data_IF_205304853635
#
_entry.id   IF_205304853635
#
_cell.length_a   1.000
_cell.length_b   1.000
_cell.length_c   1.000
_cell.angle_alpha   90.00
_cell.angle_beta   90.00
_cell.angle_gamma   90.00
#
_symmetry.space_group_name_H-M   'P 1'
#
loop_
_entity.id
_entity.type
_entity.pdbx_description
1 polymer ?
#
# COMPACT_ATOMS: atom_id res chain seq x y z
N UNK A 1 8.86 -19.42 54.82
CA UNK A 1 8.80 -19.62 53.42
C UNK A 1 7.97 -20.27 52.75
N UNK A 2 7.56 -21.13 53.31
CA UNK A 2 6.32 -22.31 52.78
C UNK A 2 4.76 -21.47 52.79
N UNK A 3 4.39 -20.32 53.04
CA UNK A 3 3.25 -19.49 52.96
C UNK A 3 3.83 -18.54 51.70
N UNK A 4 4.64 -17.90 51.57
CA UNK A 4 5.39 -16.76 50.72
C UNK A 4 5.43 -17.50 49.34
N UNK A 5 5.41 -18.39 49.27
CA UNK A 5 5.30 -19.46 48.17
C UNK A 5 4.29 -19.96 47.40
N UNK A 6 2.91 -20.15 48.38
CA UNK A 6 1.78 -20.36 48.30
C UNK A 6 1.29 -19.20 47.37
N UNK A 7 1.34 -18.48 48.51
CA UNK A 7 0.72 -16.92 47.54
C UNK A 7 1.44 -16.09 46.22
N UNK A 8 2.77 -16.75 46.01
CA UNK A 8 3.36 -16.31 44.74
C UNK A 8 2.43 -17.49 43.63
N UNK A 9 2.32 -18.72 44.03
CA UNK A 9 2.24 -19.37 43.14
C UNK A 9 0.10 -19.17 42.85
N UNK A 10 -0.32 -18.49 43.56
CA UNK A 10 -1.94 -18.32 43.85
C UNK A 10 -1.87 -16.69 43.18
N UNK A 11 -1.11 -15.78 42.99
CA UNK A 11 -1.27 -14.66 42.11
C UNK A 11 -0.77 -15.18 40.93
N UNK A 12 0.06 -16.27 40.35
CA UNK A 12 0.32 -16.34 39.29
C UNK A 12 -0.91 -17.26 38.49
N UNK A 13 -1.33 -18.10 39.32
CA UNK A 13 -3.13 -18.45 38.55
C UNK A 13 -3.67 -17.70 38.38
N UNK A 14 -3.69 -16.41 39.20
CA UNK A 14 -4.86 -15.79 39.42
C UNK A 14 -4.58 -14.74 37.82
N UNK A 15 -3.02 -14.51 37.39
CA UNK A 15 -2.93 -13.66 36.47
C UNK A 15 -2.96 -14.57 35.19
N UNK A 16 -2.87 -15.95 35.18
CA UNK A 16 -3.11 -16.65 33.98
C UNK A 16 -4.48 -16.59 33.67
N UNK A 17 -5.43 -17.11 34.66
CA UNK A 17 -7.18 -17.03 34.58
C UNK A 17 -7.41 -15.75 33.90
N UNK A 18 -6.79 -14.91 34.13
CA UNK A 18 -7.50 -13.43 34.04
C UNK A 18 -6.54 -13.10 32.87
N UNK A 19 -5.70 -13.53 32.27
CA UNK A 19 -5.12 -13.70 31.04
C UNK A 19 -5.90 -14.73 29.71
N UNK A 20 -6.54 -15.44 30.67
CA UNK A 20 -7.30 -16.67 29.69
C UNK A 20 -8.51 -15.62 29.61
N UNK A 21 -9.01 -15.45 30.54
CA UNK A 21 -10.53 -14.73 30.57
C UNK A 21 -10.31 -13.33 29.45
N UNK A 22 -9.48 -12.63 29.55
CA UNK A 22 -9.10 -11.56 28.72
C UNK A 22 -8.94 -12.04 27.43
N UNK A 23 -8.04 -12.95 26.83
CA UNK A 23 -7.83 -13.56 25.63
C UNK A 23 -9.29 -14.05 25.16
N UNK A 24 -10.18 -15.20 25.83
CA UNK A 24 -11.54 -15.30 25.72
C UNK A 24 -12.64 -14.44 25.45
N UNK A 25 -12.64 -13.22 26.17
CA UNK A 25 -13.50 -12.21 25.95
C UNK A 25 -12.70 -11.59 24.63
N UNK A 26 -11.61 -11.10 24.55
CA UNK A 26 -11.15 -10.48 23.37
C UNK A 26 -11.55 -11.43 21.81
N UNK A 27 -11.47 -12.87 22.07
CA UNK A 27 -11.48 -13.47 20.84
C UNK A 27 -13.17 -13.68 20.88
N UNK A 28 -14.54 -13.68 21.85
CA UNK A 28 -15.33 -13.83 21.14
C UNK A 28 -15.85 -12.51 20.85
N UNK A 29 -15.42 -11.23 21.54
CA UNK A 29 -15.65 -9.72 20.79
C UNK A 29 -15.48 -9.52 19.48
N UNK A 30 -13.64 -9.82 18.81
CA UNK A 30 -13.18 -10.13 17.41
C UNK A 30 -14.36 -10.99 16.75
N UNK A 31 -14.78 -12.50 16.92
CA UNK A 31 -15.51 -13.02 16.28
C UNK A 31 -17.16 -12.60 15.90
N UNK A 32 -17.63 -11.33 16.98
CA UNK A 32 -19.06 -10.74 16.49
C UNK A 32 -18.72 -9.45 15.78
N UNK A 33 -17.53 -8.84 15.36
CA UNK A 33 -16.92 -7.75 14.95
C UNK A 33 -16.83 -8.21 12.97
N UNK A 34 -15.90 -9.44 13.35
CA UNK A 34 -15.49 -10.39 12.13
C UNK A 34 -16.27 -10.25 10.91
N UNK A 35 -17.67 -10.51 10.91
CA UNK A 35 -18.41 -10.72 10.09
C UNK A 35 -18.89 -9.20 9.21
N UNK A 36 -18.90 -8.23 10.02
CA UNK A 36 -19.48 -7.00 9.35
C UNK A 36 -17.87 -5.86 9.29
N UNK A 37 -16.93 -6.46 9.68
CA UNK A 37 -15.72 -6.04 8.96
C UNK A 37 -15.38 -6.60 7.93
N UNK A 38 -15.33 -7.76 7.67
CA UNK A 38 -14.88 -8.52 6.28
C UNK A 38 -15.82 -8.26 4.95
N UNK A 39 -17.27 -7.92 5.50
CA UNK A 39 -18.51 -7.19 4.49
C UNK A 39 -17.94 -5.58 4.21
N UNK A 40 -17.55 -5.23 5.13
CA UNK A 40 -17.34 -3.76 4.95
C UNK A 40 -15.94 -3.44 4.02
N UNK A 41 -15.10 -4.24 4.56
CA UNK A 41 -13.65 -4.27 3.70
C UNK A 41 -14.03 -5.27 2.11
N UNK A 42 -14.46 -5.67 2.39
CA UNK A 42 -15.27 -6.13 0.66
C UNK A 42 -15.49 -5.22 -0.27
N UNK A 43 -16.53 -4.58 0.23
CA UNK A 43 -17.30 -3.56 -0.79
C UNK A 43 -16.12 -2.66 -1.73
N UNK A 44 -16.45 -2.14 -3.25
CA UNK A 44 -15.82 -1.43 -3.96
C UNK A 44 -16.02 -0.29 -3.93
N UNK A 45 -17.21 0.12 -3.58
CA UNK A 45 -17.71 1.54 -3.52
C UNK A 45 -17.62 2.70 -2.52
N UNK A 46 -16.99 3.83 -2.50
CA UNK A 46 -16.87 4.55 -1.10
C UNK A 46 -18.44 4.99 -0.32
N UNK A 47 -19.38 5.22 -1.06
CA UNK A 47 -20.83 5.71 -1.07
C UNK A 47 -21.41 4.56 0.01
N UNK A 48 -21.40 3.27 -1.01
CA UNK A 48 -21.73 1.72 -0.59
C UNK A 48 -21.33 1.55 0.62
N UNK A 49 -20.16 2.00 1.11
CA UNK A 49 -19.23 1.73 2.40
C UNK A 49 -19.59 3.00 3.68
N UNK A 50 -20.20 3.98 3.31
CA UNK A 50 -20.55 5.14 4.06
C UNK A 50 -21.83 5.16 4.70
N UNK A 51 -22.47 4.06 3.65
CA UNK A 51 -23.96 3.90 4.10
C UNK A 51 -23.93 2.55 5.08
N UNK A 52 -22.78 1.67 4.63
CA UNK A 52 -22.28 0.47 5.54
C UNK A 52 -22.39 0.56 6.89
N UNK A 53 -21.26 2.49 6.55
CA UNK A 53 -20.65 2.02 8.46
C UNK A 53 -22.05 2.82 8.93
N UNK A 54 -23.01 3.63 8.31
CA UNK A 54 -23.94 4.34 8.73
C UNK A 54 -24.84 3.15 9.58
N UNK A 55 -25.24 1.83 8.80
CA UNK A 55 -26.17 1.15 9.54
C UNK A 55 -25.26 0.52 10.54
N UNK A 56 -24.36 0.16 10.86
CA UNK A 56 -22.98 -0.56 11.67
C UNK A 56 -22.54 0.28 12.23
N UNK A 57 -22.78 0.94 13.06
CA UNK A 57 -22.04 2.12 14.28
C UNK A 57 -21.23 0.94 15.39
N UNK A 58 -21.58 -0.25 15.21
CA UNK A 58 -19.98 -1.10 15.92
C UNK A 58 -18.35 -0.96 15.24
N UNK A 59 -18.46 -0.53 13.85
CA UNK A 59 -17.34 0.10 13.21
C UNK A 59 -16.68 0.98 13.73
N UNK A 60 -17.43 2.00 13.92
CA UNK A 60 -16.80 3.38 13.83
C UNK A 60 -15.97 3.41 15.71
N UNK A 61 -15.97 1.79 16.22
CA UNK A 61 -15.07 1.68 17.57
C UNK A 61 -13.51 1.57 17.60
N UNK A 62 -13.04 1.46 18.63
CA UNK A 62 -11.72 1.29 18.41
C UNK A 62 -11.17 0.02 18.55
N UNK A 63 -11.75 -0.88 18.68
CA UNK A 63 -12.08 -2.36 18.66
C UNK A 63 -11.88 -2.91 17.55
N UNK A 64 -13.02 -2.24 16.22
CA UNK A 64 -13.05 -2.36 14.84
C UNK A 64 -11.63 -1.76 14.07
N UNK A 65 -11.48 -0.48 14.52
CA UNK A 65 -9.62 -0.07 14.59
C UNK A 65 -8.73 -1.16 14.15
N UNK A 66 -8.08 -1.23 15.86
CA UNK A 66 -7.43 -2.39 16.43
C UNK A 66 -7.20 -3.60 15.22
N UNK A 67 -9.22 -4.26 14.83
CA UNK A 67 -9.26 -5.35 14.19
C UNK A 67 -8.29 -5.22 12.68
N UNK A 68 -8.60 -4.46 12.38
CA UNK A 68 -8.27 -3.78 11.02
C UNK A 68 -6.68 -4.01 10.52
N UNK A 69 -6.25 -3.40 11.43
CA UNK A 69 -4.84 -2.39 12.15
C UNK A 69 -4.23 -4.06 12.12
N UNK A 70 -4.53 -5.44 12.97
CA UNK A 70 -4.22 -6.85 12.94
C UNK A 70 -4.24 -7.55 11.25
N UNK A 71 -5.64 -6.84 10.56
CA UNK A 71 -5.95 -7.25 9.42
C UNK A 71 -4.27 -7.31 8.26
N UNK A 72 -4.30 -5.48 8.68
CA UNK A 72 -3.47 -5.24 7.75
C UNK A 72 -2.04 -5.63 8.06
N UNK A 73 -1.57 -5.85 9.36
CA UNK A 73 -0.30 -6.43 9.70
C UNK A 73 -0.03 -7.76 9.07
N UNK A 74 -1.10 -8.10 9.03
CA UNK A 74 -1.09 -9.85 8.70
C UNK A 74 -0.87 -9.99 7.20
N UNK A 75 -1.91 -9.14 6.16
CA UNK A 75 -1.61 -8.80 4.79
C UNK A 75 -0.59 -8.62 4.48
N UNK A 76 0.19 -7.53 5.25
CA UNK A 76 1.15 -6.80 4.28
C UNK A 76 2.54 -8.14 4.89
N UNK A 77 2.60 -8.79 6.22
CA UNK A 77 3.68 -10.19 6.28
C UNK A 77 3.43 -11.09 5.32
N UNK A 78 2.21 -11.29 4.71
CA UNK A 78 2.10 -12.63 3.74
C UNK A 78 2.28 -11.80 2.08
N UNK A 79 2.87 -10.99 1.66
CA UNK A 79 2.98 -9.81 0.72
C UNK A 79 1.73 -9.86 -0.10
N UNK A 80 0.78 -9.75 0.63
CA UNK A 80 -0.76 -9.52 -0.07
C UNK A 80 -0.96 -7.68 -0.24
N UNK A 81 0.09 -7.03 -1.01
CA UNK A 81 0.11 -5.81 -0.55
C UNK A 81 -1.16 -5.18 -1.47
N UNK A 82 -1.91 -5.97 -1.99
CA UNK A 82 -3.16 -5.45 -2.71
C UNK A 82 -4.40 -5.26 -1.81
N UNK A 83 -4.26 -6.22 -0.42
CA UNK A 83 -5.56 -6.60 -0.06
C UNK A 83 -5.03 -5.67 1.03
N UNK A 84 -3.58 -5.22 1.23
CA UNK A 84 -3.05 -4.60 2.27
C UNK A 84 -3.29 -3.08 1.69
N UNK A 85 -3.38 -2.42 0.95
CA UNK A 85 -3.58 -1.40 0.43
C UNK A 85 -5.12 -0.93 0.57
N UNK A 86 -5.63 -1.85 -0.38
CA UNK A 86 -7.09 -1.30 -0.05
C UNK A 86 -7.80 -1.55 0.74
N UNK A 87 -7.77 -1.83 1.98
CA UNK A 87 -8.14 -1.90 3.24
C UNK A 87 -7.80 -0.92 4.23
N UNK A 88 -6.40 -0.84 4.19
CA UNK A 88 -5.85 0.75 4.55
C UNK A 88 -6.88 2.09 4.22
N UNK A 89 -6.84 1.99 2.45
CA UNK A 89 -7.93 2.73 2.02
C UNK A 89 -9.42 2.95 2.84
N UNK A 90 -9.62 1.90 3.16
CA UNK A 90 -11.08 1.59 3.75
C UNK A 90 -10.85 1.70 5.88
N UNK A 91 -9.29 1.57 6.00
CA UNK A 91 -9.03 2.51 7.34
C UNK A 91 -9.37 3.43 7.49
N UNK A 92 -8.68 4.51 6.93
CA UNK A 92 -8.80 5.75 6.30
C UNK A 92 -10.13 6.16 6.87
N UNK A 93 -10.81 5.88 5.70
CA UNK A 93 -12.39 6.07 5.55
C UNK A 93 -12.98 6.08 6.85
N UNK A 94 -12.65 4.62 7.38
CA UNK A 94 -13.21 4.67 8.82
C UNK A 94 -12.93 5.75 10.22
N UNK A 95 -11.91 5.28 10.26
CA UNK A 95 -10.96 6.72 11.27
C UNK A 95 -11.54 8.27 10.73
N UNK A 96 -11.65 8.01 9.70
CA UNK A 96 -12.16 10.02 9.25
C UNK A 96 -13.98 10.06 9.76
N UNK A 97 -14.66 8.86 9.71
CA UNK A 97 -15.84 8.99 9.93
C UNK A 97 -16.23 9.09 11.53
N UNK A 98 -15.32 8.37 12.09
CA UNK A 98 -15.07 8.49 13.52
C UNK A 98 -14.51 9.91 13.92
N UNK A 99 -13.44 10.29 13.40
CA UNK A 99 -12.91 11.21 14.07
C UNK A 99 -13.90 12.69 13.47
N UNK A 100 -14.03 13.00 12.14
CA UNK A 100 -14.83 14.15 11.50
C UNK A 100 -16.48 13.81 11.27
N UNK A 101 -17.37 12.80 11.94
CA UNK A 101 -18.43 12.78 11.21
C UNK A 101 -18.75 12.06 9.98
N UNK A 102 -19.97 11.14 9.56
CA UNK A 102 -20.04 10.98 8.39
C UNK A 102 -20.49 11.62 7.76
N UNK A 103 -21.12 13.11 7.96
CA UNK A 103 -21.11 13.89 6.78
C UNK A 103 -20.10 14.34 6.27
N UNK A 104 -19.14 14.98 7.09
CA UNK A 104 -18.11 15.89 6.99
C UNK A 104 -16.85 14.50 5.93
N UNK A 105 -16.62 13.14 6.95
CA UNK A 105 -15.95 12.04 5.74
C UNK A 105 -16.28 12.04 4.86
N UNK A 106 -17.58 11.89 4.23
CA UNK A 106 -18.52 12.17 3.15
C UNK A 106 -17.94 13.10 2.12
N UNK A 107 -18.16 14.39 2.53
CA UNK A 107 -17.78 15.98 1.60
C UNK A 107 -16.21 15.71 1.62
N UNK A 108 -14.97 15.13 2.16
CA UNK A 108 -13.91 14.84 2.35
C UNK A 108 -13.24 13.25 1.32
N UNK A 109 -14.11 12.63 1.58
CA UNK A 109 -13.74 11.55 0.50
C UNK A 109 -14.16 11.95 -0.96
N UNK A 110 -15.07 12.83 -1.08
CA UNK A 110 -16.04 13.13 -2.55
C UNK A 110 -14.81 13.26 -3.03
N UNK A 111 -14.16 12.23 -4.22
CA UNK A 111 -13.81 11.88 -5.72
C UNK A 111 -12.36 11.20 -5.10
N UNK A 112 -11.66 11.55 -3.84
CA UNK A 112 -10.07 11.50 -3.86
C UNK A 112 -10.13 10.02 -3.18
N UNK A 113 -10.82 9.74 -2.52
CA UNK A 113 -10.97 8.31 -1.85
C UNK A 113 -10.93 7.31 -2.72
N UNK A 114 -12.43 7.52 -3.55
CA UNK A 114 -12.94 6.50 -4.67
C UNK A 114 -11.72 6.37 -5.80
N UNK A 115 -10.80 7.43 -6.00
CA UNK A 115 -10.18 7.66 -7.36
C UNK A 115 -8.96 6.30 -6.48
N UNK A 116 -8.57 6.65 -5.66
CA UNK A 116 -7.27 5.79 -4.79
C UNK A 116 -8.19 4.24 -5.06
N UNK A 117 -8.77 3.98 -4.19
CA UNK A 117 -9.66 2.39 -4.72
C UNK A 117 -9.74 2.14 -6.28
N UNK A 118 -10.49 3.08 -6.76
CA UNK A 118 -10.15 2.47 -8.38
C UNK A 118 -9.07 2.65 -9.00
N UNK A 119 -8.21 3.77 -8.68
CA UNK A 119 -6.52 2.92 -8.88
C UNK A 119 -5.70 1.79 -8.41
N UNK A 120 -6.04 1.58 -7.05
CA UNK A 120 -5.97 0.16 -6.60
C UNK A 120 -6.24 -1.57 -7.03
N UNK A 121 -7.18 -0.95 -7.93
CA UNK A 121 -8.41 -1.76 -9.30
C UNK A 121 -7.43 -1.95 -10.12
N UNK A 122 -6.47 -1.03 -10.86
CA UNK A 122 -6.39 -0.69 -12.17
C UNK A 122 -5.13 -1.79 -12.24
N UNK A 123 -4.39 -2.16 -13.82
CA UNK A 123 -3.95 -2.89 -14.45
C UNK A 123 -1.80 -2.62 -13.88
N UNK A 124 -2.02 -1.24 -13.78
CA UNK A 124 -0.68 -0.52 -13.67
C UNK A 124 -0.23 -1.04 -11.90
N UNK A 125 -1.56 -0.53 -11.16
CA UNK A 125 -1.23 -0.49 -9.70
C UNK A 125 -1.53 -1.93 -9.14
N UNK A 126 -1.91 -3.26 -10.07
CA UNK A 126 -1.58 -4.40 -9.53
C UNK A 126 -0.72 -4.94 -9.31
N UNK A 127 -0.63 -4.64 -10.76
CA UNK A 127 1.42 -5.41 -11.21
C UNK A 127 1.83 -4.66 -10.12
N UNK A 128 2.50 -3.30 -9.92
CA UNK A 128 3.51 -2.81 -9.01
C UNK A 128 2.74 -3.63 -7.31
N UNK A 129 1.59 -3.39 -7.01
CA UNK A 129 1.28 -4.23 -5.57
C UNK A 129 1.98 -5.73 -5.62
N UNK A 130 2.06 -6.15 -6.83
CA UNK A 130 2.03 -7.57 -6.70
C UNK A 130 3.79 -7.59 -6.60
N UNK A 131 4.44 -7.12 -7.59
CA UNK A 131 5.99 -6.30 -6.76
C UNK A 131 6.20 -6.19 -5.35
N UNK A 132 5.61 -5.27 -5.21
CA UNK A 132 6.13 -4.94 -3.73
C UNK A 132 5.46 -6.04 -3.20
N UNK A 133 4.41 -6.47 -3.25
CA UNK A 133 4.27 -8.67 -1.97
C UNK A 133 5.28 -8.94 -2.13
N UNK A 134 6.15 -9.73 -3.81
CA UNK A 134 7.05 -10.32 -3.70
C UNK A 134 7.93 -9.62 -2.98
N UNK A 135 8.55 -8.50 -2.65
CA UNK A 135 9.50 -7.81 -1.98
C UNK A 135 9.30 -8.25 -0.84
N UNK A 136 8.56 -7.99 0.19
CA UNK A 136 8.17 -8.05 1.66
C UNK A 136 8.57 -9.50 1.70
N UNK A 137 8.08 -10.26 0.67
CA UNK A 137 8.57 -11.91 1.00
C UNK A 137 9.79 -12.65 0.56
N UNK A 138 10.07 -12.31 -0.37
CA UNK A 138 11.64 -12.69 -0.88
C UNK A 138 13.00 -11.69 -0.39
N UNK A 139 12.74 -10.54 0.08
CA UNK A 139 13.49 -9.45 0.62
C UNK A 139 14.42 -9.68 -0.65
N UNK A 140 14.17 -9.64 -1.63
CA UNK A 140 15.31 -9.72 -3.01
C UNK A 140 14.65 -8.85 -3.41
N UNK A 141 16.32 -8.07 -3.79
CA UNK A 141 15.35 -6.82 -4.87
C UNK A 141 15.84 -6.79 -6.16
N UNK A 142 15.29 -7.41 -7.17
CA UNK A 142 15.46 -7.89 -8.45
C UNK A 142 13.63 -8.33 -9.37
N UNK A 143 13.90 -6.88 -10.14
CA UNK A 143 12.83 -6.40 -10.99
C UNK A 143 13.08 -6.87 -12.21
N UNK A 144 13.07 -7.60 -13.29
CA UNK A 144 13.35 -7.56 -14.41
C UNK A 144 13.24 -7.35 -15.23
N UNK A 145 14.49 -6.36 -15.63
CA UNK A 145 14.25 -5.01 -16.40
C UNK A 145 13.65 -4.74 -17.49
N UNK A 146 12.97 -5.94 -18.28
CA UNK A 146 11.86 -5.91 -19.50
C UNK A 146 10.78 -5.36 -19.09
N UNK A 147 10.92 -5.51 -17.75
CA UNK A 147 9.37 -5.64 -16.99
C UNK A 147 9.12 -4.18 -16.70
N UNK A 148 10.15 -3.33 -16.49
CA UNK A 148 9.72 -2.22 -15.86
C UNK A 148 9.71 -0.69 -17.23
N UNK A 149 8.25 -0.43 -17.11
CA UNK A 149 8.30 0.69 -17.73
C UNK A 149 7.65 2.07 -17.17
N UNK A 150 6.76 2.75 -18.00
CA UNK A 150 6.73 4.39 -17.39
C UNK A 150 5.24 4.01 -16.25
N UNK A 151 4.45 3.19 -16.99
CA UNK A 151 3.15 3.01 -15.78
C UNK A 151 3.77 2.65 -14.73
N UNK A 152 4.24 1.14 -15.00
CA UNK A 152 4.44 0.51 -13.67
C UNK A 152 5.72 1.84 -12.41
N UNK A 153 6.07 2.74 -13.25
CA UNK A 153 7.52 3.21 -12.31
C UNK A 153 6.47 4.42 -11.53
N UNK A 154 5.19 4.93 -12.37
CA UNK A 154 3.90 5.89 -11.89
C UNK A 154 3.54 5.54 -11.25
N UNK A 155 2.96 4.00 -10.83
CA UNK A 155 2.00 3.50 -10.11
C UNK A 155 2.80 2.80 -9.21
N UNK A 156 4.26 2.59 -8.92
CA UNK A 156 4.79 2.12 -7.80
C UNK A 156 5.27 4.07 -6.90
N UNK A 157 5.31 4.91 -7.41
CA UNK A 157 6.04 6.04 -7.06
C UNK A 157 4.40 6.40 -5.98
N UNK A 158 3.20 6.47 -6.79
CA UNK A 158 1.68 6.61 -6.17
C UNK A 158 1.22 6.17 -5.19
N UNK A 159 1.70 4.66 -4.82
CA UNK A 159 1.54 3.79 -3.96
C UNK A 159 2.56 3.86 -2.75
N UNK A 160 3.98 4.14 -3.02
CA UNK A 160 4.94 4.68 -1.94
C UNK A 160 4.39 6.26 -1.53
N UNK A 161 4.12 6.75 -2.29
CA UNK A 161 3.29 8.31 -1.45
C UNK A 161 2.00 8.04 -0.13
N UNK A 162 1.41 6.98 -0.82
CA UNK A 162 0.26 6.72 -0.09
C UNK A 162 0.74 5.81 1.50
N UNK A 163 1.38 4.77 0.86
CA UNK A 163 2.17 4.19 2.03
C UNK A 163 3.24 5.13 3.07
N UNK A 164 3.26 6.00 2.59
CA UNK A 164 4.59 6.84 3.32
C UNK A 164 4.03 7.42 4.82
N UNK A 165 3.40 7.82 5.02
CA UNK A 165 2.57 7.96 6.78
C UNK A 165 2.63 7.01 7.31
N UNK A 166 2.55 5.78 6.82
CA UNK A 166 2.21 4.17 7.56
C UNK A 166 3.55 4.20 7.64
N UNK A 167 4.38 3.86 7.12
CA UNK A 167 5.76 3.31 7.46
C UNK A 167 6.18 3.54 8.76
N UNK A 168 6.70 2.28 9.20
CA UNK A 168 6.73 2.27 10.73
C UNK A 168 8.61 3.06 11.46
N UNK A 169 9.02 3.39 10.42
CA UNK A 169 10.18 3.97 10.52
C UNK A 169 11.12 4.72 9.41
N UNK A 170 12.07 5.23 9.40
CA UNK A 170 12.85 5.77 8.54
C UNK A 170 13.50 4.64 7.67
N UNK A 171 13.67 3.79 7.86
CA UNK A 171 14.65 2.76 7.07
C UNK A 171 13.45 2.03 5.69
N UNK A 172 12.52 1.95 6.39
CA UNK A 172 10.81 1.73 5.58
C UNK A 172 11.15 2.70 4.07
N UNK A 173 11.04 4.07 4.93
CA UNK A 173 11.35 5.01 3.69
C UNK A 173 12.68 5.01 2.96
N UNK A 174 13.73 5.01 3.18
CA UNK A 174 14.88 4.87 2.64
C UNK A 174 14.76 3.63 1.80
N UNK A 175 14.06 2.08 1.83
CA UNK A 175 13.86 0.95 1.03
C UNK A 175 13.01 1.85 -0.38
N UNK A 176 12.07 2.13 0.41
CA UNK A 176 10.83 2.34 -0.99
C UNK A 176 11.69 3.88 -1.82
N UNK A 177 12.82 4.65 -1.36
CA UNK A 177 13.69 5.37 -1.85
C UNK A 177 14.28 4.86 -2.65
N UNK A 178 15.00 3.45 -2.81
CA UNK A 178 15.87 3.34 -2.78
C UNK A 178 15.38 2.24 -4.13
N UNK A 179 14.22 1.65 -4.30
CA UNK A 179 13.08 0.97 -5.04
C UNK A 179 12.74 1.83 -6.35
N UNK A 180 12.28 3.01 -6.14
CA UNK A 180 12.27 4.13 -7.05
C UNK A 180 13.16 4.63 -7.88
N UNK A 181 14.09 4.87 -7.10
CA UNK A 181 15.77 4.96 -7.74
C UNK A 181 15.69 4.19 -8.90
N UNK A 182 16.34 2.91 -8.52
CA UNK A 182 16.86 1.79 -9.30
C UNK A 182 15.37 1.63 -10.70
N UNK A 183 13.97 1.28 -10.46
CA UNK A 183 13.19 1.37 -11.53
C UNK A 183 13.67 2.63 -12.02
N UNK A 184 13.25 4.09 -11.98
CA UNK A 184 13.97 5.14 -12.96
C UNK A 184 15.01 5.20 -13.56
N UNK A 185 15.88 4.59 -12.76
CA UNK A 185 17.44 4.26 -13.42
C UNK A 185 17.29 3.27 -14.58
N UNK A 186 16.65 1.98 -14.26
CA UNK A 186 16.20 1.11 -15.40
C UNK A 186 15.86 1.70 -16.88
N UNK A 187 14.48 2.46 -16.45
CA UNK A 187 13.51 3.18 -17.30
C UNK A 187 14.47 4.35 -18.05
N UNK A 188 15.18 4.79 -17.79
CA UNK A 188 16.34 5.79 -17.93
C UNK A 188 17.26 5.26 -19.25
N UNK A 189 17.58 3.91 -18.65
CA UNK A 189 18.52 3.55 -19.58
C UNK A 189 18.06 2.73 -21.00
N UNK A 190 16.47 2.05 -20.52
CA UNK A 190 16.05 1.71 -21.65
C UNK A 190 15.21 2.83 -22.78
N UNK A 191 15.33 3.84 -22.52
CA UNK A 191 15.25 5.43 -22.72
C UNK A 191 16.10 5.86 -23.88
N UNK A 192 17.68 5.64 -23.20
CA UNK A 192 18.69 6.02 -24.22
C UNK A 192 19.04 4.65 -24.97
N UNK A 193 19.01 3.60 -24.50
CA UNK A 193 19.30 2.10 -25.77
C UNK A 193 17.68 2.39 -26.97
N UNK A 194 17.03 3.28 -26.70
CA UNK A 194 15.95 3.25 -27.95
C UNK A 194 16.20 4.75 -28.31
N UNK A 195 17.57 5.36 -28.73
CA UNK A 195 17.64 6.17 -29.62
C UNK A 195 18.03 5.56 -30.14
N UNK A 196 17.74 5.25 -31.81
CA UNK A 196 18.64 4.95 -33.03
C UNK A 196 19.34 6.45 -33.13
N UNK A 197 20.69 6.13 -33.67
CA UNK A 197 22.09 7.29 -33.96
C UNK A 197 20.86 8.01 -35.25
N UNK A 198 20.17 8.73 -34.89
CA UNK A 198 19.42 9.70 -35.76
C UNK A 198 20.59 11.06 -36.29
N UNK A 199 21.82 11.19 -35.82
CA UNK A 199 22.71 11.89 -36.35
C UNK A 199 24.13 12.15 -36.67
N UNK A 200 24.77 10.62 -37.33
CA UNK A 200 25.82 10.64 -37.67
C UNK A 200 25.79 10.58 -39.21
N UNK A 201 24.90 11.18 -40.03
CA UNK A 201 25.42 11.37 -41.30
C UNK A 201 24.77 12.84 -41.91
N UNK A 202 25.38 13.99 -41.39
CA UNK A 202 25.73 15.20 -41.73
C UNK A 202 27.33 15.61 -42.10
N UNK A 203 27.58 15.19 -42.71
CA UNK A 203 29.41 15.75 -42.31
C UNK A 203 29.37 17.11 -43.66
N UNK A 204 29.88 18.05 -43.46
CA UNK A 204 29.88 19.14 -44.71
C UNK A 204 30.69 18.84 -45.72
N UNK A 205 30.04 18.51 -47.07
CA UNK A 205 31.00 18.49 -48.16
C UNK A 205 31.22 20.28 -48.40
N UNK A 206 32.55 20.76 -48.28
CA UNK A 206 32.85 21.94 -48.64
C UNK A 206 32.33 21.74 -49.95
N UNK A 207 32.63 23.08 -50.45
CA UNK A 207 32.32 23.97 -51.84
C UNK A 207 33.98 24.13 -52.54
N UNK A 208 33.68 23.22 -53.10
CA UNK A 208 35.31 23.92 -54.61
C UNK A 208 35.15 24.43 -56.15
N UNK A 209 35.41 25.59 -56.37
CA UNK A 209 34.75 26.22 -57.58
C UNK A 209 35.33 25.79 -58.59
N UNK A 210 34.46 26.32 -59.92
CA UNK A 210 34.16 26.61 -61.24
C UNK A 210 35.57 25.64 -62.52
N UNK A 211 34.97 25.64 -63.54
CA UNK A 211 35.14 25.68 -64.88
C UNK A 211 34.48 25.90 -66.01
N UNK A 212 34.32 26.87 -66.51
CA UNK A 212 33.48 27.21 -67.89
C UNK A 212 34.01 25.93 -69.07
N UNK A 213 32.56 26.01 -69.92
CA UNK A 213 33.32 26.03 -71.19
C UNK A 213 31.45 26.55 -71.87
N UNK A 214 31.75 27.32 -72.55
CA UNK A 214 30.40 27.99 -73.66
C UNK A 214 30.31 26.86 -74.33
N UNK A 215 28.86 26.94 -74.95
CA UNK A 215 28.48 27.29 -76.25
C UNK A 215 27.17 28.08 -76.41
#
# INVERSE_FOLDING_TARGET
MLTILWWVLGSIGALILLLFLWLGYRAFKFRRLQPIIFEYLSLQDVETALMYIDDHPRLLTSDAEDFITVLLDRTWARGDARMFVSSAIRLSLLVGCREYGLETARQMAAGSLQTWLDAAYSPSWQRALELLGQLVVEREFSIPEEEVDKDLVEAMSHIMELLRPLAANEEVIATQDEILRSLRQILRQKGEESQPLRGLHSLPIWHEPQRRKKK
#
